data_IF_395137013167
#
_entry.id   IF_395137013167
#
_cell.length_a   1.000
_cell.length_b   1.000
_cell.length_c   1.000
_cell.angle_alpha   90.00
_cell.angle_beta   90.00
_cell.angle_gamma   90.00
#
_symmetry.space_group_name_H-M   'P 1'
#
loop_
_entity.id
_entity.type
_entity.pdbx_description
1 polymer ?
#
# COMPACT_ATOMS: atom_id res chain seq x y z
N UNK A 1 -1.52 -14.24 15.45
CA UNK A 1 -3.00 -14.19 16.37
C UNK A 1 -3.49 -14.33 15.14
N UNK A 2 -4.76 -15.27 15.74
CA UNK A 2 -5.70 -15.76 14.49
C UNK A 2 -6.52 -14.78 14.10
N UNK A 3 -6.69 -14.88 12.76
CA UNK A 3 -7.51 -13.65 12.22
C UNK A 3 -9.08 -13.83 12.34
N UNK A 4 -10.21 -13.54 12.43
CA UNK A 4 -11.17 -13.78 12.14
C UNK A 4 -11.96 -14.04 10.93
N UNK A 5 -12.19 -15.70 10.17
CA UNK A 5 -12.42 -15.77 8.42
C UNK A 5 -12.82 -14.94 8.23
N UNK A 6 -13.03 -14.16 6.96
CA UNK A 6 -13.76 -13.41 6.48
C UNK A 6 -14.66 -14.14 5.21
N UNK A 7 -15.72 -14.08 5.07
CA UNK A 7 -16.51 -14.06 3.47
C UNK A 7 -15.91 -13.74 2.50
N UNK A 8 -16.05 -12.40 2.81
CA UNK A 8 -15.23 -11.75 1.40
C UNK A 8 -14.24 -10.47 1.98
N UNK A 9 -13.07 -10.16 1.01
CA UNK A 9 -11.76 -9.39 1.26
C UNK A 9 -12.00 -8.43 0.47
N UNK A 10 -11.69 -7.17 0.45
CA UNK A 10 -11.69 -6.25 -0.99
C UNK A 10 -10.43 -5.80 -0.52
N UNK A 11 -9.64 -6.33 -1.30
CA UNK A 11 -8.00 -5.25 -1.22
C UNK A 11 -8.08 -3.82 -2.23
N UNK A 12 -8.45 -2.74 -1.53
CA UNK A 12 -8.43 -1.32 -2.04
C UNK A 12 -7.36 -0.58 -1.89
N UNK A 13 -7.00 -0.18 -3.32
CA UNK A 13 -5.70 0.69 -3.34
C UNK A 13 -5.14 0.88 -4.64
N UNK A 14 -4.15 1.74 -4.89
CA UNK A 14 -3.73 2.51 -5.86
C UNK A 14 -3.41 1.15 -7.17
N UNK A 15 -2.78 1.30 -8.26
CA UNK A 15 -2.18 -0.35 -9.11
C UNK A 15 -1.77 -1.47 -7.99
N UNK A 16 -1.41 -0.81 -6.92
CA UNK A 16 -0.60 -2.25 -6.00
C UNK A 16 -1.71 -2.95 -5.90
N UNK A 17 -2.96 -2.86 -5.32
CA UNK A 17 -4.15 -3.63 -5.40
C UNK A 17 -4.41 -4.79 -6.30
N UNK A 18 -3.92 -4.20 -7.23
CA UNK A 18 -4.57 -5.97 -8.53
C UNK A 18 -3.09 -7.11 -8.22
N UNK A 19 -2.12 -6.37 -7.63
CA UNK A 19 -1.39 -7.49 -7.10
C UNK A 19 -2.30 -8.91 -6.39
N UNK A 20 -3.79 -8.11 -6.04
CA UNK A 20 -4.39 -9.01 -4.87
C UNK A 20 -5.21 -10.18 -6.16
N UNK A 21 -5.29 -9.83 -7.16
CA UNK A 21 -6.42 -10.31 -8.43
C UNK A 21 -5.67 -11.62 -8.49
N UNK A 22 -5.75 -12.89 -7.25
CA UNK A 22 -5.03 -14.24 -7.37
C UNK A 22 -6.16 -15.20 -7.74
N UNK A 23 -7.47 -14.74 -8.06
CA UNK A 23 -8.65 -15.14 -8.58
C UNK A 23 -8.99 -16.34 -7.27
N UNK A 24 -9.11 -15.95 -5.92
CA UNK A 24 -9.53 -16.66 -4.85
C UNK A 24 -11.04 -16.08 -4.92
N UNK A 25 -12.43 -16.58 -4.65
CA UNK A 25 -13.81 -16.38 -4.75
C UNK A 25 -14.19 -15.75 -3.88
N UNK A 26 -13.38 -14.92 -2.91
CA UNK A 26 -13.45 -15.11 -1.37
C UNK A 26 -12.49 -13.13 -1.69
N UNK A 27 -12.02 -12.91 -2.92
CA UNK A 27 -10.73 -11.70 -2.47
C UNK A 27 -11.36 -11.14 -3.84
N UNK A 28 -11.68 -9.61 -3.68
CA UNK A 28 -12.00 -8.98 -4.82
C UNK A 28 -10.64 -8.02 -4.82
N UNK A 29 -10.53 -7.47 -5.82
CA UNK A 29 -9.60 -5.98 -6.04
C UNK A 29 -10.65 -4.70 -6.61
N UNK A 30 -9.57 -3.63 -5.80
CA UNK A 30 -10.70 -2.47 -6.00
C UNK A 30 -9.25 -1.52 -6.78
N UNK A 31 -8.84 -1.26 -8.21
CA UNK A 31 -7.66 -0.21 -8.16
C UNK A 31 -8.69 1.06 -8.19
N UNK A 32 -8.12 2.06 -7.32
CA UNK A 32 -9.18 3.15 -7.61
C UNK A 32 -8.04 4.56 -8.57
N UNK A 33 -7.16 3.91 -8.89
CA UNK A 33 -6.50 4.76 -10.25
C UNK A 33 -5.15 5.16 -9.08
N UNK A 34 -4.87 6.18 -9.36
CA UNK A 34 -3.07 7.06 -8.51
C UNK A 34 -3.82 7.64 -7.34
N UNK A 35 -4.63 7.09 -6.22
CA UNK A 35 -4.89 7.67 -4.94
C UNK A 35 -3.54 7.41 -4.40
N UNK A 36 -3.34 8.55 -3.62
CA UNK A 36 -1.76 8.63 -2.38
C UNK A 36 -2.31 8.35 -1.15
N UNK A 37 -1.71 7.41 -0.57
CA UNK A 37 -2.02 7.92 1.49
C UNK A 37 -2.50 9.36 1.43
N UNK A 38 -1.27 9.74 1.01
CA UNK A 38 -1.34 11.50 1.27
C UNK A 38 -3.13 11.95 1.20
N UNK A 39 -4.24 11.49 -0.16
CA UNK A 39 -4.66 11.89 -0.55
C UNK A 39 -5.98 11.40 0.16
N UNK A 40 -6.03 10.44 0.54
CA UNK A 40 -7.01 9.37 1.32
C UNK A 40 -6.63 10.20 3.13
N UNK A 41 -5.94 10.42 3.50
CA UNK A 41 -5.67 11.30 4.66
C UNK A 41 -6.50 12.49 4.52
N UNK A 42 -6.11 13.35 3.02
CA UNK A 42 -6.87 14.67 2.91
C UNK A 42 -8.26 14.72 3.09
N UNK A 43 -8.70 13.89 2.20
CA UNK A 43 -10.42 13.41 1.52
C UNK A 43 -10.85 12.99 2.60
N UNK A 44 -10.35 11.91 3.33
CA UNK A 44 -11.08 10.90 3.74
C UNK A 44 -11.66 9.64 3.47
N UNK A 45 -11.76 8.53 3.95
CA UNK A 45 -12.50 6.83 2.69
C UNK A 45 -13.49 7.20 2.22
N UNK A 46 -14.38 7.90 2.95
CA UNK A 46 -15.87 8.24 2.41
C UNK A 46 -15.78 8.66 1.03
N UNK A 47 -15.21 10.17 1.07
CA UNK A 47 -15.08 10.77 -0.16
C UNK A 47 -14.51 9.99 -1.19
N UNK A 48 -13.19 9.12 -1.39
CA UNK A 48 -12.14 8.40 -2.23
C UNK A 48 -13.00 7.47 -2.57
N UNK A 49 -13.83 6.68 -1.96
CA UNK A 49 -14.41 5.17 -2.03
C UNK A 49 -15.70 4.96 -2.22
N UNK A 50 -16.28 4.99 -1.00
CA UNK A 50 -17.88 5.06 -0.32
C UNK A 50 -19.02 5.30 -1.69
N UNK A 51 -18.41 6.75 -1.48
CA UNK A 51 -19.74 7.68 -2.37
C UNK A 51 -19.19 7.27 -3.97
N UNK A 52 -18.56 6.66 -4.38
CA UNK A 52 -18.29 6.19 -5.76
C UNK A 52 -18.48 5.03 -6.44
N UNK A 53 -17.93 4.11 -5.30
CA UNK A 53 -17.21 2.56 -5.68
C UNK A 53 -18.40 1.68 -5.18
N UNK A 54 -19.07 1.55 -3.87
CA UNK A 54 -20.50 1.85 -3.26
C UNK A 54 -21.59 1.16 -4.02
N UNK A 55 -21.96 2.58 -4.56
CA UNK A 55 -23.36 2.79 -5.33
C UNK A 55 -23.31 2.25 -6.63
N UNK A 56 -22.06 1.53 -7.23
CA UNK A 56 -21.55 1.03 -8.44
C UNK A 56 -21.81 -0.45 -8.22
N UNK A 57 -22.12 -0.71 -7.18
CA UNK A 57 -21.90 -2.30 -6.72
C UNK A 57 -20.00 -3.12 -7.17
N UNK A 58 -19.38 -2.37 -7.18
CA UNK A 58 -18.14 -2.45 -7.19
C UNK A 58 -17.07 -3.10 -6.52
N UNK A 59 -17.85 -2.57 -4.88
CA UNK A 59 -17.53 -3.24 -4.05
C UNK A 59 -18.08 -2.95 -2.79
N UNK A 60 -18.33 -3.76 -1.80
CA UNK A 60 -19.76 -4.32 -1.04
C UNK A 60 -18.85 -3.31 0.35
N UNK A 61 -19.77 -3.48 1.16
CA UNK A 61 -19.55 -3.08 2.64
C UNK A 61 -19.43 -3.57 3.55
N UNK A 62 -20.05 -5.04 3.48
CA UNK A 62 -19.50 -6.37 4.06
C UNK A 62 -18.22 -7.04 3.67
N UNK A 63 -17.69 -7.61 4.95
CA UNK A 63 -16.23 -8.43 4.52
C UNK A 63 -15.37 -7.23 5.18
N UNK A 64 -14.19 -7.62 4.86
CA UNK A 64 -12.57 -7.07 5.31
C UNK A 64 -12.10 -5.97 3.97
N UNK A 65 -11.71 -4.81 4.68
CA UNK A 65 -11.31 -3.50 3.26
C UNK A 65 -9.43 -4.16 3.86
N UNK A 66 -9.12 -4.33 3.07
CA UNK A 66 -7.42 -4.37 2.98
C UNK A 66 -6.91 -3.12 2.30
N UNK A 67 -6.76 -1.85 2.82
CA UNK A 67 -5.96 -0.59 2.23
C UNK A 67 -4.73 -0.92 2.09
N UNK A 68 -4.09 -0.72 0.47
CA UNK A 68 -2.92 -0.73 0.15
C UNK A 68 -2.96 0.43 -0.40
N UNK A 69 -2.32 1.45 0.24
CA UNK A 69 -1.52 2.85 -0.03
C UNK A 69 -0.11 3.03 0.16
N UNK A 70 0.67 3.95 -0.12
CA UNK A 70 1.92 4.61 -0.17
C UNK A 70 2.98 4.21 -0.88
N UNK A 71 3.14 3.59 -1.77
CA UNK A 71 3.61 3.73 -2.79
C UNK A 71 3.85 4.66 -3.96
N UNK A 72 3.03 5.20 -4.20
CA UNK A 72 3.06 6.62 -5.04
C UNK A 72 3.65 7.33 -4.09
N UNK A 73 3.34 7.85 -2.67
CA UNK A 73 3.74 8.53 -2.10
C UNK A 73 5.47 8.46 -1.85
N UNK A 74 6.21 7.27 -1.10
CA UNK A 74 7.23 6.93 -1.34
C UNK A 74 8.21 7.17 -2.42
N UNK A 75 7.30 7.33 -3.74
CA UNK A 75 8.47 6.94 -5.24
C UNK A 75 8.32 8.21 -6.01
N UNK A 76 7.17 9.12 -5.68
CA UNK A 76 6.90 10.28 -6.42
C UNK A 76 6.98 11.73 -5.55
N UNK A 77 6.73 12.00 -4.37
CA UNK A 77 6.20 12.65 -3.72
C UNK A 77 6.76 13.14 -2.20
N UNK A 78 7.81 12.08 -1.84
CA UNK A 78 8.45 12.36 -0.52
C UNK A 78 9.65 13.22 -0.88
N UNK A 79 10.43 12.73 -1.53
CA UNK A 79 11.93 13.42 -1.68
C UNK A 79 11.69 14.77 -2.00
N UNK A 80 10.32 14.82 -2.50
CA UNK A 80 10.33 16.61 -3.12
C UNK A 80 10.18 17.57 -1.81
N UNK A 81 9.33 17.06 -1.17
CA UNK A 81 8.82 17.33 0.01
C UNK A 81 9.69 17.70 0.86
N UNK A 82 11.03 16.66 0.88
CA UNK A 82 12.17 16.84 2.46
C UNK A 82 13.55 17.12 1.17
N UNK A 83 13.78 17.23 0.29
CA UNK A 83 14.48 17.68 -0.42
C UNK A 83 14.95 18.90 -1.24
N UNK A 84 13.39 19.18 -1.88
CA UNK A 84 13.08 20.49 -2.20
C UNK A 84 12.39 21.62 -1.61
N UNK A 85 11.69 21.08 -1.37
CA UNK A 85 11.07 21.82 0.13
C UNK A 85 12.01 22.39 1.55
N UNK A 86 12.62 21.56 1.85
CA UNK A 86 13.54 21.61 3.21
C UNK A 86 12.49 21.32 4.13
N UNK A 87 11.56 20.09 4.24
CA UNK A 87 10.80 19.83 4.75
C UNK A 87 11.50 18.71 5.89
N UNK A 88 11.22 18.59 7.12
CA UNK A 88 11.84 17.65 8.28
C UNK A 88 11.28 16.48 7.80
N UNK A 89 12.14 15.14 7.42
CA UNK A 89 11.41 13.92 7.10
C UNK A 89 10.93 13.53 8.01
N UNK A 90 10.79 13.30 9.32
CA UNK A 90 9.91 12.67 10.40
C UNK A 90 8.40 13.54 10.36
N UNK A 91 8.56 14.78 10.03
CA UNK A 91 7.59 15.28 10.62
C UNK A 91 6.80 14.91 9.09
N UNK A 92 7.11 15.19 8.26
CA UNK A 92 6.25 14.78 6.73
C UNK A 92 5.80 13.30 6.99
N UNK A 93 7.06 12.48 7.42
CA UNK A 93 6.44 11.12 7.31
C UNK A 93 5.51 10.99 8.65
N UNK A 94 5.62 11.25 9.37
CA UNK A 94 4.21 11.11 10.60
C UNK A 94 3.40 11.95 10.35
N UNK A 95 2.86 13.17 9.75
CA UNK A 95 1.83 13.68 9.57
C UNK A 95 1.07 12.80 8.47
N UNK A 96 1.85 12.65 7.44
CA UNK A 96 1.18 11.67 6.34
C UNK A 96 0.46 10.20 6.89
N UNK A 97 0.94 9.50 7.38
CA UNK A 97 0.72 8.60 8.51
C UNK A 97 -0.33 8.82 9.36
N UNK A 98 -0.06 9.73 10.02
CA UNK A 98 -1.23 10.30 11.31
C UNK A 98 -2.76 10.33 10.93
N UNK A 99 -2.30 11.25 9.04
CA UNK A 99 -3.63 11.98 8.73
C UNK A 99 -4.21 10.78 8.16
N UNK A 100 -3.80 9.84 7.31
CA UNK A 100 -4.47 8.28 7.06
C UNK A 100 -4.73 8.06 8.30
N UNK A 101 -4.66 7.08 9.46
CA UNK A 101 -5.32 6.79 10.30
C UNK A 101 -6.56 7.77 10.92
N UNK A 102 -6.17 9.09 10.69
CA UNK A 102 -7.79 9.86 11.39
C UNK A 102 -8.48 9.52 10.19
N UNK A 103 -8.14 9.80 8.74
CA UNK A 103 -9.63 9.15 7.78
C UNK A 103 -10.05 7.77 8.27
N UNK A 104 -9.09 6.92 8.11
CA UNK A 104 -9.59 5.58 8.71
C UNK A 104 -10.44 5.53 9.71
N UNK A 105 -10.19 5.91 10.88
CA UNK A 105 -10.97 6.37 12.07
C UNK A 105 -12.11 6.53 12.07
N UNK A 106 -12.64 7.44 11.05
CA UNK A 106 -13.81 8.28 10.94
C UNK A 106 -14.52 7.36 10.04
N UNK A 107 -13.82 6.48 9.14
CA UNK A 107 -14.52 5.40 8.65
C UNK A 107 -14.88 4.19 9.67
N UNK A 108 -15.74 4.66 10.16
CA UNK A 108 -15.86 3.49 11.62
C UNK A 108 -16.86 2.10 11.48
N UNK A 109 -17.24 2.19 9.55
CA UNK A 109 -18.32 1.44 9.38
C UNK A 109 -17.59 0.33 8.91
N UNK A 110 -16.42 -0.04 8.37
CA UNK A 110 -15.90 -0.84 7.88
C UNK A 110 -14.93 -2.07 8.69
N UNK A 111 -14.77 -3.07 8.62
CA UNK A 111 -13.96 -4.14 9.10
C UNK A 111 -12.92 -3.92 8.31
N UNK A 112 -11.24 -3.10 8.49
CA UNK A 112 -10.12 -2.73 8.36
C UNK A 112 -8.94 -3.14 8.36
N UNK A 113 -8.11 -3.40 7.56
CA UNK A 113 -6.57 -4.11 8.18
C UNK A 113 -5.95 -3.32 6.87
N UNK A 114 -4.50 -2.90 7.05
CA UNK A 114 -3.70 -2.04 6.29
C UNK A 114 -2.57 -3.10 5.96
N UNK A 115 -2.62 -3.02 4.57
CA UNK A 115 -1.10 -3.20 3.66
C UNK A 115 -0.06 -2.44 3.93
N UNK A 116 0.92 -3.51 4.35
CA UNK A 116 2.48 -2.60 4.31
C UNK A 116 2.43 -2.05 2.98
N UNK A 117 3.65 -0.58 2.68
CA UNK A 117 3.93 0.07 1.48
C UNK A 117 4.86 -1.65 0.56
N UNK A 118 4.71 -1.43 -0.60
CA UNK A 118 5.22 -2.64 -1.38
C UNK A 118 6.59 -2.59 -1.05
N UNK A 119 7.99 -3.10 -1.30
CA UNK A 119 9.20 -3.01 -1.39
C UNK A 119 9.59 -2.05 -2.76
N UNK A 120 10.85 -1.13 -2.20
CA UNK A 120 10.79 -0.19 -3.56
C UNK A 120 11.64 -0.74 -4.24
N UNK A 121 12.08 -0.62 -5.60
CA UNK A 121 13.32 -0.95 -6.89
C UNK A 121 14.21 -0.14 -6.27
N UNK A 122 15.39 -1.30 -6.90
CA UNK A 122 16.94 -0.50 -7.58
C UNK A 122 17.03 0.04 -9.04
N UNK A 123 16.11 1.21 -8.83
CA UNK A 123 15.81 2.26 -10.50
C UNK A 123 17.10 2.74 -10.66
N UNK A 124 17.71 3.41 -10.04
CA UNK A 124 19.54 3.65 -10.23
C UNK A 124 20.49 2.82 -10.65
N UNK A 125 20.35 1.60 -9.80
CA UNK A 125 21.48 0.88 -9.22
C UNK A 125 21.29 -0.33 -9.78
N UNK A 126 20.06 -0.75 -9.95
CA UNK A 126 19.44 -2.19 -10.88
C UNK A 126 19.31 -2.46 -12.32
N UNK A 127 18.89 -3.24 -12.64
CA UNK A 127 19.23 -3.29 -14.16
C UNK A 127 17.44 -3.18 -14.76
N UNK A 128 16.82 -1.85 -14.59
CA UNK A 128 15.97 -1.52 -15.26
C UNK A 128 15.46 -1.01 -16.46
N UNK A 129 14.76 -1.44 -17.39
CA UNK A 129 14.11 -0.47 -18.73
C UNK A 129 13.57 0.71 -18.06
N UNK A 130 14.43 1.83 -18.00
CA UNK A 130 13.92 3.04 -17.57
C UNK A 130 12.38 3.72 -18.58
N UNK A 131 13.02 3.54 -19.79
CA UNK A 131 11.55 3.71 -20.66
C UNK A 131 10.64 3.21 -20.21
N UNK A 132 9.98 2.55 -19.83
CA UNK A 132 8.64 1.74 -19.25
C UNK A 132 8.11 2.09 -18.09
N UNK A 133 8.63 3.63 -17.66
CA UNK A 133 8.54 4.19 -16.44
C UNK A 133 7.61 5.83 -17.03
N UNK A 134 6.26 5.46 -16.58
CA UNK A 134 5.48 6.52 -16.87
C UNK A 134 6.17 8.12 -16.58
N UNK A 135 5.92 9.07 -17.44
CA UNK A 135 6.47 10.73 -17.18
C UNK A 135 5.20 11.06 -15.64
N UNK A 136 4.23 10.74 -15.47
CA UNK A 136 3.31 11.67 -15.31
C UNK A 136 3.43 10.58 -13.91
N UNK A 137 4.38 8.90 -13.65
CA UNK A 137 4.31 9.14 -12.18
C UNK A 137 5.98 8.49 -11.95
N UNK A 138 6.71 9.86 -12.07
CA UNK A 138 8.04 9.17 -12.06
C UNK A 138 8.72 8.93 -10.86
N UNK A 139 9.95 8.24 -10.92
CA UNK A 139 10.76 7.74 -10.18
C UNK A 139 11.63 8.65 -9.28
N UNK A 140 11.52 9.31 -8.15
CA UNK A 140 12.21 10.50 -7.84
C UNK A 140 13.23 9.81 -6.68
N UNK A 141 14.48 10.66 -6.46
CA UNK A 141 15.76 10.30 -5.57
C UNK A 141 16.13 9.42 -5.73
N UNK A 142 17.17 8.92 -4.48
CA UNK A 142 18.11 8.11 -4.74
C UNK A 142 16.82 6.82 -4.24
N UNK A 143 17.65 5.52 -4.91
CA UNK A 143 17.67 4.26 -4.28
C UNK A 143 17.34 4.24 -2.94
N UNK A 144 18.25 4.79 -2.31
CA UNK A 144 18.02 4.57 -0.72
C UNK A 144 17.01 5.39 0.29
N UNK A 145 17.30 6.72 -0.55
CA UNK A 145 16.40 7.60 -0.34
C UNK A 145 14.55 6.86 -0.30
N UNK A 146 14.27 6.09 -1.15
CA UNK A 146 13.04 5.31 -0.94
C UNK A 146 13.00 4.01 -0.30
N UNK A 147 13.58 3.54 0.02
CA UNK A 147 14.07 2.35 0.58
C UNK A 147 14.06 3.30 2.34
N UNK A 148 14.52 4.19 3.16
CA UNK A 148 14.18 4.68 3.90
C UNK A 148 13.13 5.22 4.62
N UNK A 149 12.25 5.50 3.17
CA UNK A 149 10.75 6.04 3.37
C UNK A 149 9.70 5.21 3.56
N UNK A 150 10.33 3.98 2.60
CA UNK A 150 9.30 2.60 3.01
C UNK A 150 9.49 2.17 3.88
N UNK A 151 10.75 2.25 4.85
CA UNK A 151 10.86 1.65 6.06
C UNK A 151 10.01 1.90 7.24
N UNK A 152 10.20 3.40 7.21
CA UNK A 152 10.12 4.06 8.19
C UNK A 152 8.69 4.28 7.97
N UNK A 153 7.83 4.67 7.24
CA UNK A 153 6.07 4.25 6.80
C UNK A 153 5.73 3.00 7.34
N UNK A 154 6.67 1.70 6.94
CA UNK A 154 6.12 0.42 6.87
C UNK A 154 6.23 0.30 8.86
N UNK A 155 7.32 1.31 9.46
CA UNK A 155 7.43 0.72 11.11
C UNK A 155 6.04 1.98 11.65
N UNK A 156 5.45 2.73 11.18
CA UNK A 156 4.50 3.71 11.76
C UNK A 156 3.25 2.80 11.50
N UNK A 157 2.94 2.70 10.25
CA UNK A 157 1.96 1.72 10.25
C UNK A 157 1.87 0.64 10.84
N UNK A 158 2.78 -0.38 10.91
CA UNK A 158 2.94 -1.13 12.26
C UNK A 158 2.25 -0.73 12.96
N UNK A 159 2.87 0.01 13.90
CA UNK A 159 2.86 1.19 14.88
C UNK A 159 1.50 1.31 15.09
N UNK A 160 0.58 2.18 14.52
CA UNK A 160 -0.42 2.47 14.50
C UNK A 160 -1.84 1.64 14.39
N UNK A 161 -1.44 0.34 13.67
CA UNK A 161 -1.96 -0.96 13.64
C UNK A 161 -2.58 -1.32 15.05
N UNK A 162 -1.21 -1.65 15.79
CA UNK A 162 -0.93 -1.97 16.60
C UNK A 162 -1.73 -1.14 17.81
N UNK A 163 -1.86 0.19 18.00
CA UNK A 163 -2.57 1.12 18.58
C UNK A 163 -4.11 1.38 18.50
N UNK A 164 -4.38 1.15 17.63
CA UNK A 164 -5.54 1.21 17.16
C UNK A 164 -6.41 -0.29 16.52
N UNK A 165 -5.65 -1.26 16.77
CA UNK A 165 -6.33 -2.81 16.77
C UNK A 165 -6.95 -2.99 15.84
N UNK A 166 -5.76 -2.66 14.29
CA UNK A 166 -6.05 -3.01 13.08
C UNK A 166 -5.46 -4.21 12.38
N UNK A 167 -6.09 -5.25 12.12
CA UNK A 167 -5.00 -5.87 11.54
C UNK A 167 -4.00 -5.59 10.54
N UNK A 168 -2.65 -6.12 10.53
CA UNK A 168 -1.10 -5.07 9.94
C UNK A 168 -0.65 -6.20 8.85
N UNK A 169 -0.73 -6.30 7.50
CA UNK A 169 -0.73 -7.18 6.22
C UNK A 169 0.36 -6.86 5.72
N UNK A 170 1.72 -7.41 6.20
CA UNK A 170 3.10 -7.44 6.23
C UNK A 170 3.42 -8.17 4.80
N UNK A 171 3.11 -7.40 3.35
CA UNK A 171 3.14 -7.68 2.15
C UNK A 171 4.96 -7.53 2.15
N UNK A 172 5.66 -6.57 2.37
CA UNK A 172 7.18 -5.84 2.27
C UNK A 172 7.54 -7.60 2.41
N UNK A 173 7.57 -7.79 3.33
CA UNK A 173 8.16 -8.58 3.90
C UNK A 173 8.84 -9.64 3.18
N UNK A 174 7.28 -10.23 2.26
CA UNK A 174 7.46 -11.28 1.23
C UNK A 174 7.68 -11.06 0.17
N UNK A 175 8.03 -9.99 -0.49
CA UNK A 175 8.93 -9.28 -2.34
C UNK A 175 10.34 -8.64 -1.85
N UNK A 176 10.81 -8.65 -0.55
CA UNK A 176 11.92 -7.60 -0.32
C UNK A 176 12.69 -9.07 0.30
N UNK A 177 14.09 -8.19 -1.03
CA UNK A 177 16.07 -9.37 -0.61
C UNK A 177 15.96 -8.67 0.78
N UNK A 178 16.97 -9.16 1.15
CA UNK A 178 18.18 -9.00 2.39
C UNK A 178 18.20 -7.54 2.63
N UNK A 179 18.41 -6.58 1.82
CA UNK A 179 18.35 -5.50 1.49
C UNK A 179 16.88 -4.42 1.66
N UNK A 180 16.61 -4.98 1.64
CA UNK A 180 14.92 -4.41 2.12
C UNK A 180 14.11 -4.06 0.30
N UNK A 181 14.86 -4.42 -0.61
CA UNK A 181 14.50 -3.96 -2.14
C UNK A 181 13.27 -5.17 -2.63
N UNK A 182 12.78 -4.48 -3.62
CA UNK A 182 11.89 -5.63 -4.19
C UNK A 182 12.75 -6.48 -5.20
N UNK A 183 12.23 -8.43 -5.26
CA UNK A 183 13.37 -9.21 -6.02
C UNK A 183 12.43 -9.14 -7.17
N UNK A 184 13.37 -8.34 -8.39
CA UNK A 184 12.98 -8.02 -9.72
C UNK A 184 12.27 -9.14 -10.32
N UNK A 185 12.30 -10.28 -9.86
CA UNK A 185 11.93 -11.43 -10.70
C UNK A 185 10.23 -11.70 -10.46
N UNK A 186 9.92 -11.07 -9.16
CA UNK A 186 8.73 -11.00 -8.54
C UNK A 186 7.92 -10.20 -9.14
N UNK A 187 8.94 -9.29 -9.88
CA UNK A 187 7.80 -7.98 -10.11
C UNK A 187 7.59 -7.77 -11.89
N UNK A 188 6.57 -7.12 -12.14
CA UNK A 188 6.25 -7.14 -13.71
C UNK A 188 7.45 -6.29 -14.17
N UNK A 189 9.23 -5.77 -14.06
CA UNK A 189 10.01 -5.24 -14.21
C UNK A 189 10.04 -4.11 -14.29
N UNK A 190 8.59 -3.75 -13.16
CA UNK A 190 8.84 -2.25 -13.19
C UNK A 190 8.28 -2.33 -11.48
N UNK A 191 7.24 -1.52 -11.28
CA UNK A 191 7.19 -1.54 -9.74
C UNK A 191 6.40 -2.11 -8.80
N UNK A 192 5.35 -3.00 -9.74
CA UNK A 192 4.11 -4.06 -9.51
C UNK A 192 4.28 -5.27 -9.15
N UNK A 193 4.19 -5.93 -8.15
CA UNK A 193 4.18 -7.41 -7.99
C UNK A 193 3.42 -8.01 -9.12
N UNK A 194 4.02 -9.25 -9.58
CA UNK A 194 3.51 -10.61 -10.26
C UNK A 194 3.42 -11.63 -9.74
N UNK A 195 4.16 -12.20 -8.94
CA UNK A 195 4.60 -13.22 -8.05
C UNK A 195 3.46 -13.81 -7.11
N UNK A 196 2.23 -13.89 -7.44
CA UNK A 196 0.82 -13.93 -6.48
C UNK A 196 0.40 -15.17 -5.50
N UNK A 197 1.41 -16.69 -6.35
CA UNK A 197 1.26 -17.44 -5.33
C UNK A 197 1.79 -17.33 -3.80
N UNK A 198 2.94 -16.65 -3.62
CA UNK A 198 3.62 -15.91 -1.91
C UNK A 198 2.49 -15.19 -1.21
N UNK A 199 1.17 -14.33 -2.82
CA UNK A 199 0.63 -13.65 -1.89
C UNK A 199 -0.70 -14.78 -1.03
N UNK A 200 -0.55 -15.82 -2.20
CA UNK A 200 -2.09 -16.73 -1.74
C UNK A 200 -1.56 -17.28 -0.15
N UNK A 201 -0.66 -18.04 -0.59
CA UNK A 201 0.11 -18.77 0.77
C UNK A 201 0.37 -18.00 1.78
N UNK A 202 0.42 -16.77 2.23
CA UNK A 202 0.35 -15.85 2.96
C UNK A 202 -0.97 -15.85 3.62
N UNK A 203 -2.17 -15.00 2.97
CA UNK A 203 -3.10 -15.21 2.84
C UNK A 203 -4.20 -16.18 4.14
N UNK A 204 -3.20 -17.74 2.94
CA UNK A 204 -4.32 -18.79 4.27
C UNK A 204 -3.35 -19.00 5.63
N UNK A 205 -2.25 -18.81 5.34
CA UNK A 205 -0.84 -18.78 6.49
C UNK A 205 -1.46 -17.28 7.56
N UNK A 206 -2.05 -16.78 7.22
CA UNK A 206 -2.76 -15.93 8.38
C UNK A 206 -3.75 -15.97 9.05
N UNK A 207 -4.84 -17.03 8.35
CA UNK A 207 -6.27 -17.75 8.40
C UNK A 207 -7.36 -17.11 7.53
N UNK A 208 -6.81 -15.93 7.00
CA UNK A 208 -8.07 -15.28 6.18
C UNK A 208 -8.59 -15.75 4.96
N UNK A 209 -8.31 -16.44 4.58
CA UNK A 209 -9.04 -17.57 3.43
C UNK A 209 -9.33 -18.67 4.28
#
# INVERSE_FOLDING_TARGET
>A
MYYKKYEKIWVIGDSHSNTFHIGHPKIGTLNVGPITMHRVGRDGLEENFDNYYIPRGEVSREGLWVLAFGEIDCRCHLWNQINVNGRNEDEVINTLVSNYFESIKNANYHEIAIMSVVPTIRYLTGNYDHSRFQEQYPVIGLDSDRLRYVQKINDLLKEKCKENNYPYIDVHSLYCDNEGYMVKEWSDGEVHITDRDRLFDFFEKMGLL
#
